data_IF_420092244503
#
_entry.id   IF_420092244503
#
_cell.length_a   1.000
_cell.length_b   1.000
_cell.length_c   1.000
_cell.angle_alpha   90.00
_cell.angle_beta   90.00
_cell.angle_gamma   90.00
#
_symmetry.space_group_name_H-M   'P 1'
#
loop_
_entity.id
_entity.type
_entity.pdbx_description
1 polymer ?
#
# COMPACT_ATOMS: atom_id res chain seq x y z
N UNK A 1 -18.62 23.04 65.14
CA UNK A 1 -18.93 21.37 64.56
C UNK A 1 -18.23 21.47 62.88
N UNK A 2 -17.11 21.59 62.85
CA UNK A 2 -15.78 21.48 61.91
C UNK A 2 -16.30 20.20 61.26
N UNK A 3 -17.21 20.01 59.72
CA UNK A 3 -17.34 19.07 59.30
C UNK A 3 -15.62 18.52 58.48
N UNK A 4 -15.15 18.28 58.27
CA UNK A 4 -13.99 17.94 57.76
C UNK A 4 -14.28 16.57 56.59
N UNK A 5 -14.54 17.23 55.42
CA UNK A 5 -14.27 16.37 54.26
C UNK A 5 -13.09 15.58 54.05
N UNK A 6 -12.57 14.18 54.51
CA UNK A 6 -11.41 13.70 54.21
C UNK A 6 -11.89 12.94 53.02
N UNK A 7 -11.40 13.56 51.45
CA UNK A 7 -11.23 12.80 50.33
C UNK A 7 -10.35 11.99 50.18
N UNK A 8 -10.21 10.46 50.19
CA UNK A 8 -9.22 9.21 50.13
C UNK A 8 -9.25 9.56 48.36
N UNK A 9 -7.37 10.02 48.12
CA UNK A 9 -7.18 9.79 46.66
C UNK A 9 -6.54 8.41 46.70
N UNK A 10 -7.36 7.72 46.12
CA UNK A 10 -6.70 6.00 45.78
C UNK A 10 -5.72 6.62 44.45
N UNK A 11 -4.51 6.57 44.86
CA UNK A 11 -3.80 7.15 43.74
C UNK A 11 -3.97 5.70 42.81
N UNK A 12 -4.73 4.71 41.97
CA UNK A 12 -4.29 3.64 41.24
C UNK A 12 -3.05 3.62 40.45
N UNK A 13 -2.07 3.46 41.01
CA UNK A 13 -0.88 3.15 40.11
C UNK A 13 -1.65 2.73 38.96
N UNK A 14 -1.25 2.94 37.30
CA UNK A 14 -1.60 2.15 36.36
C UNK A 14 -0.30 1.24 36.38
N UNK A 15 -0.93 -0.33 37.04
CA UNK A 15 0.02 -1.20 36.68
C UNK A 15 -0.16 -1.38 34.75
N UNK A 16 0.63 -0.89 34.46
CA UNK A 16 1.23 -1.29 33.12
C UNK A 16 1.17 -2.60 32.65
N UNK A 17 -0.69 -2.73 32.21
CA UNK A 17 -1.23 -4.10 31.58
C UNK A 17 0.11 -4.61 30.40
N UNK A 18 0.70 -5.41 31.25
CA UNK A 18 1.80 -5.86 30.26
C UNK A 18 0.86 -7.07 29.19
N UNK A 19 0.69 -6.08 28.10
CA UNK A 19 0.25 -6.02 26.77
C UNK A 19 1.09 -7.29 26.60
N UNK A 20 0.39 -8.74 26.09
CA UNK A 20 1.65 -9.56 25.49
C UNK A 20 2.16 -8.93 24.66
N UNK A 21 3.05 -8.87 23.87
CA UNK A 21 2.97 -8.89 22.54
C UNK A 21 2.89 -9.85 21.93
N UNK A 22 1.99 -10.34 21.35
CA UNK A 22 2.04 -11.65 20.29
C UNK A 22 3.16 -10.81 19.38
N UNK A 23 3.47 -12.38 19.24
CA UNK A 23 5.14 -12.78 18.24
C UNK A 23 4.77 -12.99 17.02
N UNK A 24 3.59 -13.81 17.06
CA UNK A 24 2.49 -14.49 15.21
C UNK A 24 1.37 -14.41 15.81
N UNK A 25 0.88 -14.48 14.72
CA UNK A 25 -0.67 -14.82 14.80
C UNK A 25 -1.29 -16.01 13.41
N UNK A 26 -1.59 -16.62 13.90
CA UNK A 26 -2.57 -17.68 12.98
C UNK A 26 -4.09 -17.28 13.20
N UNK A 27 -4.48 -17.38 11.88
CA UNK A 27 -6.32 -16.85 11.93
C UNK A 27 -6.65 -18.34 10.97
N UNK A 28 -7.24 -19.06 10.82
CA UNK A 28 -8.48 -19.87 10.52
C UNK A 28 -9.45 -18.88 10.29
N UNK A 29 -9.85 -18.80 8.81
CA UNK A 29 -10.83 -17.05 8.63
C UNK A 29 -11.56 -18.46 7.62
N UNK A 30 -13.44 -18.28 7.65
CA UNK A 30 -14.07 -18.74 7.44
C UNK A 30 -15.21 -18.01 7.24
N UNK A 31 -16.01 -18.19 5.69
CA UNK A 31 -17.56 -17.06 6.22
C UNK A 31 -18.56 -18.23 4.75
N UNK A 32 -19.37 -17.96 4.96
CA UNK A 32 -20.78 -18.00 4.45
C UNK A 32 -21.72 -16.92 4.28
N UNK A 33 -22.02 -16.39 2.78
CA UNK A 33 -22.52 -15.37 2.23
C UNK A 33 -23.85 -16.07 1.51
N UNK A 34 -25.06 -15.64 2.08
CA UNK A 34 -26.35 -15.60 1.65
C UNK A 34 -26.93 -14.25 0.56
N UNK A 35 -27.52 -14.84 -0.11
CA UNK A 35 -28.63 -15.64 -0.86
C UNK A 35 -27.62 -16.25 -1.94
N UNK A 36 -25.97 -15.81 -2.57
CA UNK A 36 -25.01 -16.08 -3.34
C UNK A 36 -24.50 -17.63 -3.08
N UNK A 37 -24.80 -18.50 -1.94
CA UNK A 37 -24.14 -19.23 -1.61
C UNK A 37 -22.78 -19.99 -1.78
N UNK A 38 -21.72 -18.52 -1.74
CA UNK A 38 -20.54 -18.35 -1.49
C UNK A 38 -19.99 -19.06 -0.39
N UNK A 39 -18.97 -19.86 -0.31
CA UNK A 39 -18.22 -20.09 1.25
C UNK A 39 -16.89 -19.89 1.17
N UNK A 40 -15.91 -19.29 1.85
CA UNK A 40 -14.88 -19.53 1.63
C UNK A 40 -13.69 -20.23 2.96
N UNK A 41 -12.61 -20.88 3.01
CA UNK A 41 -12.17 -21.28 3.68
C UNK A 41 -10.58 -21.25 3.68
N UNK A 42 -9.68 -20.45 4.27
CA UNK A 42 -8.09 -19.97 4.88
C UNK A 42 -7.75 -20.01 5.97
N UNK A 43 -6.38 -20.19 5.61
CA UNK A 43 -5.30 -19.78 6.96
C UNK A 43 -4.41 -18.75 6.65
N UNK A 44 -4.41 -17.91 7.53
CA UNK A 44 -3.29 -16.25 7.94
C UNK A 44 -2.24 -16.79 8.87
N UNK A 45 -1.29 -15.98 7.80
CA UNK A 45 -0.39 -16.06 9.29
C UNK A 45 0.44 -14.44 9.41
N UNK A 46 0.40 -13.99 9.94
CA UNK A 46 0.64 -12.55 10.49
C UNK A 46 0.68 -11.45 9.01
N UNK A 47 -1.15 -11.84 8.70
CA UNK A 47 -1.70 -10.83 7.08
C UNK A 47 -1.44 -11.26 5.70
N UNK A 48 -0.56 -13.02 5.85
CA UNK A 48 -0.13 -13.15 4.69
C UNK A 48 -0.97 -14.77 4.15
N UNK A 49 -1.97 -15.01 3.38
CA UNK A 49 -2.19 -16.70 2.97
C UNK A 49 -1.35 -17.32 3.04
N UNK A 50 -1.43 -18.76 3.86
CA UNK A 50 -0.96 -19.59 3.76
C UNK A 50 -1.20 -20.70 2.74
N UNK A 51 -2.68 -20.94 2.83
CA UNK A 51 -3.57 -21.60 1.94
C UNK A 51 -5.13 -21.15 2.10
N UNK A 52 -5.09 -21.35 1.22
CA UNK A 52 -7.57 -22.13 1.04
C UNK A 52 -7.40 -22.92 0.67
N UNK A 53 -9.11 -23.53 0.62
CA UNK A 53 -9.91 -24.56 0.10
C UNK A 53 -10.76 -24.10 -1.23
N UNK A 54 -10.04 -24.56 -2.14
CA UNK A 54 -11.44 -24.42 -3.32
C UNK A 54 -12.47 -25.45 -2.82
N UNK A 55 -13.24 -25.10 -2.91
CA UNK A 55 -14.58 -25.66 -2.34
C UNK A 55 -15.24 -26.48 -3.76
N UNK A 56 -14.97 -25.81 -4.90
CA UNK A 56 -15.43 -26.87 -6.63
C UNK A 56 -14.86 -27.72 -6.76
N UNK A 57 -13.51 -28.02 -6.11
CA UNK A 57 -12.69 -29.06 -7.05
C UNK A 57 -12.18 -30.01 -5.52
N UNK A 58 -12.23 -29.11 -4.70
CA UNK A 58 -12.17 -30.12 -2.69
C UNK A 58 -10.52 -29.96 -2.97
N UNK A 59 -10.04 -29.24 -3.34
CA UNK A 59 -8.49 -29.49 -3.14
C UNK A 59 -7.52 -28.27 -2.26
N UNK A 60 -6.66 -28.27 -2.02
CA UNK A 60 -5.75 -27.15 -0.30
C UNK A 60 -5.49 -26.48 -1.74
N UNK A 61 -5.21 -25.57 -1.78
CA UNK A 61 -4.26 -24.18 -2.81
C UNK A 61 -3.41 -23.60 -1.94
N UNK A 62 -2.14 -24.25 -2.06
CA UNK A 62 -1.46 -23.30 -1.55
C UNK A 62 -0.74 -21.76 -2.09
N UNK A 63 -0.56 -20.64 -1.16
CA UNK A 63 -0.32 -19.42 -1.96
C UNK A 63 1.08 -19.02 -2.12
N UNK A 64 2.00 -20.33 -1.95
CA UNK A 64 3.35 -20.80 -2.14
C UNK A 64 3.10 -22.30 -2.38
N UNK A 65 3.25 -22.53 -3.75
CA UNK A 65 3.63 -24.16 -4.30
C UNK A 65 4.69 -25.16 -2.79
N UNK A 66 5.96 -24.03 -2.41
CA UNK A 66 7.07 -25.02 -1.56
C UNK A 66 6.03 -25.11 -0.34
N UNK A 67 5.42 -24.54 0.11
CA UNK A 67 4.52 -24.97 1.53
C UNK A 67 3.65 -26.11 1.48
N UNK A 68 3.21 -26.76 0.19
CA UNK A 68 2.74 -27.65 0.12
C UNK A 68 3.85 -28.98 0.58
N UNK A 69 5.55 -28.77 0.00
CA UNK A 69 5.97 -30.14 0.54
C UNK A 69 6.32 -29.85 1.94
N UNK A 70 6.37 -29.25 2.73
CA UNK A 70 6.26 -29.39 4.13
C UNK A 70 4.90 -29.88 5.21
N UNK A 71 3.53 -29.15 4.45
CA UNK A 71 2.67 -29.63 5.04
C UNK A 71 1.50 -30.09 4.56
N UNK A 72 0.41 -30.51 4.92
CA UNK A 72 -0.53 -31.34 4.19
C UNK A 72 -1.91 -30.80 4.58
N UNK A 73 -3.46 -30.31 4.15
CA UNK A 73 -3.98 -30.32 4.93
C UNK A 73 -5.02 -30.91 3.93
N UNK A 74 -6.25 -31.52 4.38
CA UNK A 74 -7.40 -32.54 4.25
C UNK A 74 -8.78 -31.25 4.06
N UNK A 75 -9.23 -30.88 2.37
CA UNK A 75 -9.74 -30.66 2.29
C UNK A 75 -11.50 -30.66 2.66
N UNK A 76 -11.31 -31.64 2.84
CA UNK A 76 -12.88 -32.61 3.41
C UNK A 76 -13.37 -31.78 4.58
N UNK A 77 -12.27 -31.21 5.58
CA UNK A 77 -12.47 -30.71 7.03
C UNK A 77 -13.56 -29.68 7.23
N UNK A 78 -12.44 -28.74 5.64
CA UNK A 78 -13.24 -27.36 5.81
C UNK A 78 -14.80 -27.14 4.66
N UNK A 79 -14.87 -28.35 3.93
CA UNK A 79 -16.03 -28.48 3.38
C UNK A 79 -17.03 -28.74 4.43
N UNK A 80 -16.95 -29.31 5.52
CA UNK A 80 -17.45 -30.07 6.91
C UNK A 80 -17.82 -28.66 7.54
N UNK A 81 -16.61 -27.76 7.88
CA UNK A 81 -16.88 -26.21 8.38
C UNK A 81 -17.77 -24.91 7.51
N UNK A 82 -17.73 -25.00 6.33
CA UNK A 82 -18.90 -24.71 5.59
C UNK A 82 -19.87 -25.01 5.51
N UNK A 83 -20.26 -26.34 5.33
CA UNK A 83 -21.49 -26.46 6.02
C UNK A 83 -22.67 -26.54 7.56
N UNK A 84 -21.48 -26.36 8.24
CA UNK A 84 -21.83 -25.44 9.80
C UNK A 84 -22.01 -24.18 9.68
N UNK A 85 -21.23 -23.55 9.09
CA UNK A 85 -21.52 -22.15 8.82
C UNK A 85 -22.89 -21.47 7.73
N UNK A 86 -23.10 -22.36 6.70
CA UNK A 86 -24.67 -22.55 6.08
C UNK A 86 -25.71 -22.52 7.45
N UNK A 87 -25.57 -23.37 8.08
CA UNK A 87 -26.74 -23.51 9.05
C UNK A 87 -27.07 -22.53 9.97
N UNK A 88 -25.37 -21.94 10.46
CA UNK A 88 -25.33 -21.10 11.66
C UNK A 88 -25.96 -19.73 10.58
N UNK A 89 -25.57 -19.65 9.27
CA UNK A 89 -26.32 -18.45 8.98
C UNK A 89 -27.71 -18.56 8.79
N UNK A 90 -28.34 -19.61 8.54
CA UNK A 90 -29.52 -19.46 8.18
C UNK A 90 -30.35 -19.27 9.62
N UNK A 91 -29.94 -19.86 10.55
CA UNK A 91 -30.20 -19.26 12.25
C UNK A 91 -30.21 -17.84 12.16
N UNK A 92 -28.79 -17.61 12.33
CA UNK A 92 -28.37 -15.82 12.46
C UNK A 92 -29.59 -14.87 11.79
N UNK A 93 -29.33 -15.39 10.70
CA UNK A 93 -30.32 -14.37 9.72
C UNK A 93 -31.86 -15.04 10.59
N UNK A 94 -32.22 -15.74 11.18
CA UNK A 94 -33.42 -15.77 11.51
C UNK A 94 -33.64 -14.73 12.49
N UNK A 95 -32.72 -14.89 13.88
CA UNK A 95 -32.24 -14.57 15.13
C UNK A 95 -32.26 -12.88 14.69
N UNK A 96 -31.73 -12.37 14.10
CA UNK A 96 -31.11 -10.66 13.62
C UNK A 96 -32.57 -10.49 13.26
N UNK A 97 -33.74 -11.15 12.98
CA UNK A 97 -35.11 -11.09 11.72
C UNK A 97 -34.43 -9.95 10.35
N UNK A 98 -33.56 -10.60 9.96
CA UNK A 98 -33.60 -10.91 8.25
C UNK A 98 -32.39 -9.65 8.20
N UNK A 99 -31.72 -8.96 8.97
CA UNK A 99 -31.45 -7.70 9.61
C UNK A 99 -29.63 -7.92 8.30
N UNK A 100 -29.51 -7.33 7.14
CA UNK A 100 -28.69 -7.89 5.84
C UNK A 100 -27.57 -6.97 6.67
N UNK A 101 -26.35 -7.30 5.76
CA UNK A 101 -25.18 -6.45 6.03
C UNK A 101 -25.29 -5.56 5.33
N UNK A 102 -24.32 -4.38 6.42
CA UNK A 102 -23.87 -3.20 5.66
C UNK A 102 -22.74 -3.18 4.59
N UNK A 103 -22.97 -2.56 3.24
CA UNK A 103 -22.02 -2.51 2.34
C UNK A 103 -20.95 -1.35 2.92
N UNK A 104 -19.85 -1.57 3.25
CA UNK A 104 -18.68 -0.55 3.43
C UNK A 104 -17.99 -0.84 2.10
N UNK A 105 -17.81 0.34 1.54
CA UNK A 105 -17.01 0.56 -0.27
C UNK A 105 -15.43 0.06 -0.05
N UNK A 106 -14.73 -0.32 -0.94
CA UNK A 106 -13.26 -0.72 -0.82
C UNK A 106 -12.55 0.46 -0.82
N UNK A 107 -11.68 1.09 -0.16
CA UNK A 107 -10.42 1.81 -0.27
C UNK A 107 -9.25 0.75 -1.51
N UNK A 108 -8.98 1.42 -2.18
CA UNK A 108 -8.19 1.05 -3.62
C UNK A 108 -6.83 1.82 -3.83
N UNK A 109 -5.60 0.87 -3.76
CA UNK A 109 -4.52 1.66 -3.91
C UNK A 109 -4.01 0.90 -4.98
N UNK A 110 -3.03 1.12 -5.68
CA UNK A 110 -2.56 0.52 -7.36
C UNK A 110 -1.01 0.37 -6.81
N UNK A 111 0.22 0.04 -6.92
CA UNK A 111 1.38 -0.28 -6.90
C UNK A 111 2.08 -1.18 -7.58
N UNK A 112 3.63 -0.81 -7.76
CA UNK A 112 4.40 -1.74 -8.24
C UNK A 112 5.06 -2.45 -7.40
N UNK A 113 5.33 -3.74 -7.43
CA UNK A 113 6.10 -4.87 -7.20
C UNK A 113 7.54 -4.48 -6.31
N UNK A 114 8.18 -3.85 -7.40
CA UNK A 114 9.71 -3.13 -7.24
C UNK A 114 9.97 -1.83 -7.88
N UNK A 115 10.44 -1.38 -7.97
CA UNK A 115 10.47 0.55 -8.39
C UNK A 115 11.04 0.08 -10.34
N UNK A 116 10.28 0.78 -10.84
CA UNK A 116 9.79 0.84 -12.16
C UNK A 116 11.14 1.17 -13.01
N UNK A 117 11.60 -0.21 -14.50
CA UNK A 117 12.81 0.25 -15.21
C UNK A 117 12.13 -0.20 -16.34
N UNK A 118 11.72 0.64 -17.45
CA UNK A 118 11.56 0.48 -18.62
C UNK A 118 12.00 -0.61 -19.02
N UNK A 119 11.39 -1.64 -19.64
CA UNK A 119 11.39 -2.61 -20.39
C UNK A 119 12.18 -4.03 -19.77
N UNK A 120 12.09 -4.10 -18.36
CA UNK A 120 12.35 -4.85 -17.56
C UNK A 120 11.04 -5.37 -16.70
N UNK A 121 10.80 -6.53 -16.79
CA UNK A 121 9.54 -7.02 -15.87
C UNK A 121 9.47 -6.75 -14.76
N UNK A 122 7.94 -6.18 -14.75
CA UNK A 122 7.07 -5.96 -13.02
C UNK A 122 6.47 -6.46 -12.76
N UNK A 123 5.11 -5.60 -11.79
CA UNK A 123 4.02 -6.52 -11.73
C UNK A 123 3.31 -5.21 -10.84
N UNK A 124 1.99 -4.85 -11.61
CA UNK A 124 0.88 -4.18 -10.83
C UNK A 124 0.10 -5.18 -9.85
N UNK A 125 -0.06 -4.39 -8.66
CA UNK A 125 -0.75 -4.60 -7.63
C UNK A 125 -1.73 -4.11 -6.86
N UNK A 126 -2.77 -4.50 -7.34
CA UNK A 126 -3.99 -3.78 -6.89
C UNK A 126 -4.54 -4.36 -5.33
N UNK A 127 -4.62 -3.65 -4.50
CA UNK A 127 -4.72 -3.93 -3.06
C UNK A 127 -6.06 -2.94 -2.69
N UNK A 128 -6.85 -4.17 -2.41
CA UNK A 128 -8.28 -3.77 -1.87
C UNK A 128 -8.67 -4.07 -0.57
N UNK A 129 -8.63 -2.66 0.16
CA UNK A 129 -8.80 -2.69 1.68
C UNK A 129 -10.15 -2.51 2.55
N UNK A 130 -10.51 -2.90 3.32
CA UNK A 130 -11.61 -1.97 4.36
C UNK A 130 -13.08 -2.39 3.64
N UNK A 131 -13.09 -3.27 2.77
CA UNK A 131 -14.75 -3.78 2.51
C UNK A 131 -15.85 -4.58 3.32
N UNK A 132 -16.67 -4.28 2.81
CA UNK A 132 -17.45 -6.01 3.57
C UNK A 132 -18.88 -5.48 2.26
N UNK A 133 -20.04 -6.54 2.01
CA UNK A 133 -19.37 -8.12 1.98
C UNK A 133 -18.51 -8.11 1.10
N UNK A 134 -17.84 -9.77 1.33
CA UNK A 134 -16.66 -9.86 0.28
C UNK A 134 -16.89 -10.36 -0.73
N UNK A 135 -17.83 -9.55 -1.74
CA UNK A 135 -17.73 -9.55 -3.58
C UNK A 135 -17.50 -8.56 -4.12
N UNK A 136 -16.22 -8.65 -4.63
CA UNK A 136 -15.87 -7.64 -5.67
C UNK A 136 -15.59 -8.24 -6.97
N UNK A 137 -16.00 -7.39 -7.89
CA UNK A 137 -15.66 -7.36 -9.26
C UNK A 137 -14.02 -6.75 -9.56
N UNK A 138 -13.24 -6.87 -9.91
CA UNK A 138 -12.03 -6.59 -10.21
C UNK A 138 -11.64 -6.84 -11.75
N UNK A 139 -11.20 -5.54 -12.37
CA UNK A 139 -10.89 -5.74 -14.04
C UNK A 139 -9.29 -4.92 -14.38
N UNK A 140 -8.63 -5.59 -14.59
CA UNK A 140 -7.48 -4.99 -14.96
C UNK A 140 -7.67 -4.26 -16.70
N UNK A 141 -7.24 -2.69 -16.60
CA UNK A 141 -7.70 -2.05 -18.07
C UNK A 141 -6.37 -1.88 -18.49
N UNK A 142 -5.80 -2.37 -19.86
CA UNK A 142 -4.45 -1.63 -20.36
C UNK A 142 -4.92 -0.92 -21.69
N UNK A 143 -4.59 1.22 -21.59
CA UNK A 143 -5.28 1.52 -22.74
C UNK A 143 -6.63 1.92 -22.88
N UNK A 144 -7.42 1.03 -21.87
CA UNK A 144 -8.86 1.11 -21.47
C UNK A 144 -9.44 0.07 -21.32
N UNK A 145 -8.73 -1.07 -22.33
CA UNK A 145 -9.29 -2.56 -22.84
C UNK A 145 -8.61 -3.37 -21.59
N UNK A 146 -9.71 -4.16 -21.33
CA UNK A 146 -9.18 -5.48 -20.16
C UNK A 146 -8.48 -6.57 -20.73
N UNK A 147 -7.80 -6.73 -19.56
CA UNK A 147 -6.12 -7.64 -19.42
C UNK A 147 -6.71 -8.30 -19.00
N UNK A 148 -6.68 -10.11 -19.05
CA UNK A 148 -6.81 -11.16 -18.23
C UNK A 148 -5.50 -12.04 -18.03
N UNK A 149 -4.41 -11.63 -19.23
CA UNK A 149 -3.52 -12.84 -19.52
C UNK A 149 -2.68 -12.55 -18.15
N UNK A 150 -2.39 -13.90 -17.77
CA UNK A 150 -0.85 -13.81 -16.95
C UNK A 150 -1.90 -13.03 -14.65
N UNK A 151 -2.75 -12.35 -15.51
CA UNK A 151 -3.17 -12.08 -13.94
C UNK A 151 -3.73 -13.17 -12.97
N UNK A 152 -3.63 -12.95 -11.50
CA UNK A 152 -3.81 -13.80 -10.29
C UNK A 152 -4.36 -12.67 -9.36
N UNK A 153 -4.86 -13.54 -8.62
CA UNK A 153 -5.62 -13.31 -7.09
C UNK A 153 -5.63 -13.85 -6.18
N UNK A 154 -5.37 -13.36 -5.05
CA UNK A 154 -5.60 -13.93 -3.63
C UNK A 154 -7.69 -14.14 -3.12
N UNK A 155 -7.39 -14.93 -2.57
CA UNK A 155 -8.91 -14.74 -1.58
C UNK A 155 -9.00 -13.42 -0.86
N UNK A 156 -10.49 -13.78 -0.22
CA UNK A 156 -10.60 -12.69 0.71
C UNK A 156 -9.85 -12.64 2.16
N UNK A 157 -8.66 -12.25 2.27
CA UNK A 157 -8.03 -11.97 3.41
C UNK A 157 -9.03 -11.04 4.98
N UNK A 158 -8.61 -11.66 5.98
CA UNK A 158 -9.11 -11.04 7.09
C UNK A 158 -8.87 -9.99 7.88
N UNK A 159 -9.50 -9.06 7.84
CA UNK A 159 -8.86 -8.17 9.23
C UNK A 159 -9.29 -8.38 10.80
N UNK A 160 -9.21 -7.49 11.47
CA UNK A 160 -8.65 -7.29 12.88
C UNK A 160 -10.51 -7.04 12.98
N UNK A 161 -10.95 -6.15 11.93
CA UNK A 161 -11.66 -5.31 12.26
C UNK A 161 -13.00 -5.98 11.59
N UNK A 162 -13.15 -7.25 11.08
CA UNK A 162 -13.90 -8.10 10.25
C UNK A 162 -14.43 -7.51 8.65
N UNK A 163 -13.60 -6.25 8.29
CA UNK A 163 -13.34 -6.10 7.17
C UNK A 163 -12.55 -7.29 6.27
N UNK A 164 -12.40 -7.17 4.96
CA UNK A 164 -12.03 -7.93 4.25
C UNK A 164 -10.52 -6.97 3.44
N UNK A 165 -9.53 -8.13 2.83
CA UNK A 165 -8.79 -7.74 2.18
C UNK A 165 -8.62 -8.73 0.77
N UNK A 166 -8.22 -7.84 -0.31
CA UNK A 166 -7.53 -8.77 -1.28
C UNK A 166 -6.89 -7.94 -2.46
N UNK A 167 -5.54 -8.92 -2.90
CA UNK A 167 -4.90 -8.58 -3.75
C UNK A 167 -5.55 -8.83 -5.21
N UNK A 168 -4.85 -8.08 -6.36
CA UNK A 168 -5.21 -8.46 -7.93
C UNK A 168 -3.87 -8.31 -7.95
N UNK A 169 -2.69 -8.81 -9.09
CA UNK A 169 -1.66 -8.97 -9.59
C UNK A 169 -1.93 -8.82 -11.66
N UNK A 170 -1.23 -8.03 -11.98
CA UNK A 170 -0.83 -8.05 -13.56
C UNK A 170 0.81 -7.99 -13.62
N UNK A 171 1.20 -8.74 -14.14
CA UNK A 171 2.51 -9.33 -14.57
C UNK A 171 2.50 -8.09 -15.76
N UNK A 172 3.74 -7.22 -15.90
CA UNK A 172 3.53 -6.39 -16.94
C UNK A 172 5.01 -5.84 -17.61
N UNK A 173 5.21 -5.15 -18.90
CA UNK A 173 6.29 -4.80 -19.00
C UNK A 173 6.17 -3.54 -19.13
N UNK A 174 6.92 -2.59 -18.33
CA UNK A 174 6.73 -0.94 -18.14
C UNK A 174 6.86 -0.13 -19.81
N UNK A 175 6.24 0.48 -20.06
CA UNK A 175 6.22 1.17 -21.07
C UNK A 175 5.89 3.07 -20.96
N UNK A 176 6.46 3.88 -21.45
CA UNK A 176 5.47 5.34 -21.47
C UNK A 176 4.41 5.72 -22.23
N UNK A 177 4.04 4.31 -23.29
CA UNK A 177 3.05 4.87 -23.70
C UNK A 177 1.80 3.72 -22.96
N UNK A 178 2.20 3.29 -22.26
CA UNK A 178 1.00 1.93 -22.29
C UNK A 178 0.67 3.04 -20.82
N UNK A 179 -0.99 2.97 -20.28
CA UNK A 179 -1.61 3.49 -19.10
C UNK A 179 -2.15 2.26 -18.73
N UNK A 180 -2.47 2.05 -17.08
CA UNK A 180 -3.22 0.61 -16.56
C UNK A 180 -3.83 1.33 -15.69
N UNK A 181 -5.72 0.68 -15.49
CA UNK A 181 -6.18 0.97 -14.43
C UNK A 181 -6.65 -0.16 -14.00
N UNK A 182 -6.86 -0.17 -12.49
CA UNK A 182 -7.69 -1.13 -11.73
C UNK A 182 -8.62 -0.95 -10.77
N UNK A 183 -9.77 -1.65 -12.07
CA UNK A 183 -11.29 -1.31 -12.27
C UNK A 183 -12.21 -2.11 -10.81
N UNK A 184 -12.69 -1.60 -10.14
CA UNK A 184 -13.34 -2.63 -8.76
C UNK A 184 -14.67 -1.75 -8.50
N UNK A 185 -15.45 -2.70 -8.56
CA UNK A 185 -17.05 -2.56 -8.72
C UNK A 185 -17.18 -3.16 -7.30
N UNK A 186 -17.76 -2.70 -6.38
CA UNK A 186 -18.79 -3.02 -5.13
C UNK A 186 -19.41 -2.86 -4.74
N UNK A 187 -20.43 -3.62 -4.38
CA UNK A 187 -22.00 -3.29 -3.68
C UNK A 187 -21.79 -1.77 -2.71
N UNK A 188 -21.16 -0.98 -2.11
CA UNK A 188 -20.62 -0.35 -1.57
C UNK A 188 -20.64 1.28 -2.06
N UNK A 189 -19.96 0.63 -3.62
CA UNK A 189 -19.70 2.08 -4.57
C UNK A 189 -20.80 2.55 -5.15
N UNK A 190 -21.17 3.74 -5.53
CA UNK A 190 -22.02 4.44 -6.26
C UNK A 190 -21.34 4.47 -7.66
N UNK A 191 -20.63 4.14 -8.65
CA UNK A 191 -20.24 3.86 -9.08
C UNK A 191 -18.94 3.10 -8.97
N UNK A 192 -18.22 2.41 -10.17
CA UNK A 192 -16.84 1.33 -10.35
C UNK A 192 -15.92 2.32 -10.04
N UNK A 193 -14.96 2.37 -8.99
CA UNK A 193 -13.51 2.63 -8.88
C UNK A 193 -12.64 2.16 -10.08
N UNK A 194 -11.62 3.45 -10.25
CA UNK A 194 -10.79 3.14 -11.29
C UNK A 194 -9.53 4.00 -10.63
N UNK A 195 -8.51 3.18 -10.30
CA UNK A 195 -7.14 3.36 -10.18
C UNK A 195 -6.34 3.21 -10.92
N UNK A 196 -6.12 4.96 -11.31
CA UNK A 196 -4.67 4.51 -12.40
C UNK A 196 -3.50 4.68 -12.49
N UNK A 197 -2.78 3.55 -13.21
CA UNK A 197 -1.25 4.08 -13.36
C UNK A 197 -0.33 4.13 -14.67
N UNK A 198 0.51 4.83 -14.32
CA UNK A 198 1.40 5.17 -15.37
C UNK A 198 2.61 5.56 -15.54
N UNK A 199 4.14 5.53 -16.35
CA UNK A 199 5.04 5.57 -16.12
C UNK A 199 5.27 7.19 -16.30
N UNK A 200 5.50 7.62 -15.13
CA UNK A 200 6.12 9.00 -14.87
C UNK A 200 7.04 9.48 -14.74
N UNK A 201 7.13 9.62 -16.47
CA UNK A 201 8.38 10.69 -17.38
C UNK A 201 9.05 11.26 -16.23
N UNK A 202 10.44 10.89 -15.50
CA UNK A 202 10.87 12.56 -14.93
C UNK A 202 11.04 13.62 -15.80
N UNK A 203 10.49 14.55 -15.91
CA UNK A 203 10.08 16.06 -16.20
C UNK A 203 11.60 16.36 -16.16
N UNK A 204 12.19 16.76 -17.05
CA UNK A 204 13.77 16.92 -17.63
C UNK A 204 13.81 18.55 -16.97
N UNK A 205 14.55 18.78 -15.36
CA UNK A 205 14.60 19.80 -15.05
C UNK A 205 14.63 20.84 -16.18
N UNK A 206 13.74 22.65 -15.85
CA UNK A 206 13.29 22.99 -16.95
C UNK A 206 15.38 23.66 -17.32
N UNK A 207 15.47 24.07 -18.53
CA UNK A 207 16.78 24.08 -18.99
C UNK A 207 17.28 25.64 -18.31
N UNK A 208 15.92 26.25 -17.89
CA UNK A 208 16.12 27.52 -17.28
C UNK A 208 16.53 27.43 -15.81
N UNK A 209 16.96 26.71 -14.96
CA UNK A 209 17.57 26.72 -13.62
C UNK A 209 19.28 25.99 -14.02
N UNK A 210 19.80 25.48 -15.12
CA UNK A 210 21.35 25.34 -15.90
C UNK A 210 21.76 26.81 -16.21
N UNK A 211 20.95 27.36 -16.90
CA UNK A 211 20.77 28.79 -17.65
C UNK A 211 21.01 29.98 -16.56
N UNK A 212 20.51 29.84 -15.22
CA UNK A 212 20.36 30.79 -14.16
C UNK A 212 21.50 30.56 -13.32
N UNK A 213 22.19 29.41 -12.93
CA UNK A 213 23.24 28.76 -12.92
C UNK A 213 24.60 29.45 -13.58
N UNK A 214 24.78 28.98 -14.41
CA UNK A 214 25.66 29.52 -15.50
C UNK A 214 25.42 31.18 -15.52
N UNK A 215 24.31 32.20 -16.05
CA UNK A 215 24.29 33.64 -15.91
C UNK A 215 25.09 33.47 -14.58
N UNK A 216 24.48 33.39 -13.41
CA UNK A 216 24.75 33.78 -12.20
C UNK A 216 26.81 33.77 -12.27
N UNK A 217 27.24 32.83 -12.17
CA UNK A 217 28.47 31.95 -12.26
C UNK A 217 29.70 33.23 -13.17
N UNK A 218 28.63 33.56 -14.33
CA UNK A 218 29.80 34.36 -15.06
C UNK A 218 29.63 35.79 -14.26
N UNK A 219 28.30 36.30 -13.97
CA UNK A 219 28.10 37.67 -13.27
C UNK A 219 29.36 37.90 -12.20
N UNK A 220 29.32 36.55 -11.52
CA UNK A 220 30.63 36.55 -10.18
C UNK A 220 31.77 36.64 -10.68
N UNK A 221 31.57 35.42 -11.51
CA UNK A 221 33.35 35.78 -12.34
C UNK A 221 34.06 37.28 -12.80
N UNK A 222 32.84 37.92 -13.56
CA UNK A 222 33.29 39.13 -14.17
C UNK A 222 33.17 40.28 -13.09
N UNK A 223 32.77 40.31 -11.79
CA UNK A 223 32.63 41.15 -10.72
C UNK A 223 34.16 41.02 -10.24
N UNK A 224 34.36 39.43 -9.71
CA UNK A 224 36.22 39.11 -9.51
C UNK A 224 36.95 39.62 -9.95
N UNK A 225 37.06 39.35 -11.38
CA UNK A 225 37.85 40.09 -12.32
C UNK A 225 37.87 41.59 -12.07
N UNK A 226 37.17 42.02 -12.13
CA UNK A 226 36.99 43.86 -12.03
C UNK A 226 37.91 44.22 -10.12
N UNK A 227 37.59 43.62 -9.65
CA UNK A 227 37.71 43.49 -8.50
C UNK A 227 39.64 43.56 -7.89
N UNK A 228 39.78 42.10 -8.84
CA UNK A 228 41.34 41.50 -8.87
C UNK A 228 41.87 42.88 -9.36
N UNK A 229 41.66 43.13 -10.61
CA UNK A 229 42.02 44.30 -11.39
C UNK A 229 42.86 45.55 -10.49
N UNK A 230 41.27 46.17 -9.96
CA UNK A 230 41.32 47.21 -9.04
C UNK A 230 42.21 47.07 -7.63
N UNK A 231 42.03 46.00 -7.11
CA UNK A 231 43.03 45.21 -6.32
C UNK A 231 44.38 45.59 -6.35
N UNK A 232 45.08 44.88 -7.91
CA UNK A 232 46.44 45.22 -8.34
C UNK A 232 46.74 46.13 -8.98
N UNK A 233 45.65 47.38 -9.26
CA UNK A 233 46.24 48.83 -9.89
C UNK A 233 46.80 49.56 -8.35
N UNK A 234 45.63 49.46 -7.20
CA UNK A 234 45.73 50.45 -6.09
C UNK A 234 46.83 49.36 -5.40
N UNK A 235 47.38 48.29 -5.72
CA UNK A 235 48.52 48.05 -4.99
C UNK A 235 50.05 48.28 -5.94
N UNK A 236 49.87 48.58 -6.76
CA UNK A 236 51.29 48.45 -7.46
C UNK A 236 51.22 50.61 -7.85
N UNK A 237 50.39 51.23 -7.28
CA UNK A 237 50.18 52.27 -7.39
C UNK A 237 50.79 52.60 -5.74
N UNK A 238 50.50 51.82 -4.83
CA UNK A 238 50.78 52.03 -3.51
C UNK A 238 52.24 51.80 -3.53
N UNK A 239 52.62 50.61 -3.68
CA UNK A 239 53.90 50.31 -4.24
C UNK A 239 55.21 51.41 -5.05
N UNK A 240 54.31 51.83 -6.06
CA UNK A 240 55.33 53.17 -6.51
C UNK A 240 55.61 53.73 -5.48
N UNK A 241 54.41 54.63 -5.20
CA UNK A 241 54.54 55.61 -3.76
C UNK A 241 55.49 55.25 -2.52
N UNK A 242 55.69 54.13 -2.55
CA UNK A 242 56.53 53.50 -1.14
C UNK A 242 57.79 53.67 -1.84
N UNK A 243 58.59 53.29 -2.74
CA UNK A 243 60.10 52.85 -3.45
C UNK A 243 60.18 54.74 -3.70
N UNK A 244 59.37 55.98 -3.69
CA UNK A 244 59.91 57.09 -3.98
C UNK A 244 60.26 57.70 -2.48
N UNK A 245 60.00 57.00 -1.41
CA UNK A 245 60.27 57.15 0.01
C UNK A 245 61.45 56.42 0.67
N UNK A 246 62.40 56.50 0.56
CA UNK A 246 63.45 55.59 1.55
C UNK A 246 65.36 55.53 0.54
N UNK A 247 66.29 55.63 1.24
CA UNK A 247 66.64 56.34 2.90
C UNK A 247 67.24 58.04 1.68
N UNK A 248 67.27 58.92 3.20
CA UNK A 248 68.60 59.41 2.74
C UNK A 248 69.45 59.47 3.47
#
# INVERSE_FOLDING_TARGET
PVLGFLIMAVLMNPQESWAIKEEHVIIQAEFYLGPDQSGEFMFDFDGDEIFHVDMDKRETVWRLEEFGRFASFEAQGALANIAVDKANLDIMMKRSNHTPNTNVPPEVTVLTNAPVELGEPNVLICFIDKFSPPVVKVTWLQNGKPVTTGVSETVFLPREDHLFRKFHYLPFLPSTEDFYDCKVEHLGLDEPLLKHWEFDVPTPLPETTENVVCALGLVVGLVGIVAGTVLIVKGVRKGNATERRGPL
#
